data_IF_237423680036
#
_entry.id   IF_237423680036
#
_cell.length_a   1.000
_cell.length_b   1.000
_cell.length_c   1.000
_cell.angle_alpha   90.00
_cell.angle_beta   90.00
_cell.angle_gamma   90.00
#
_symmetry.space_group_name_H-M   'P 1'
#
loop_
_entity.id
_entity.type
_entity.pdbx_description
1 polymer ?
#
# COMPACT_ATOMS: atom_id res chain seq x y z
N UNK A 1 20.93 2.70 72.97
CA UNK A 1 21.21 3.97 74.70
C UNK A 1 22.76 4.45 74.09
N UNK A 2 22.86 5.40 73.79
CA UNK A 2 24.25 6.27 73.49
C UNK A 2 25.17 5.31 72.33
N UNK A 3 25.50 6.31 71.40
CA UNK A 3 26.25 7.69 70.89
C UNK A 3 27.72 7.74 71.78
N UNK A 4 28.79 7.23 71.14
CA UNK A 4 29.90 7.94 71.09
C UNK A 4 30.60 8.98 70.25
N UNK A 5 30.82 10.08 70.26
CA UNK A 5 30.86 11.25 69.62
C UNK A 5 32.79 11.20 69.44
N UNK A 6 33.13 12.29 68.32
CA UNK A 6 34.06 13.07 68.85
C UNK A 6 35.45 12.35 67.88
N UNK A 7 35.95 13.24 67.26
CA UNK A 7 36.47 14.27 67.24
C UNK A 7 37.43 14.73 66.01
N UNK A 8 37.84 15.78 65.82
CA UNK A 8 39.14 16.14 65.23
C UNK A 8 39.70 16.22 63.66
N UNK A 9 39.47 17.74 63.08
CA UNK A 9 40.12 18.61 62.76
C UNK A 9 40.81 18.38 61.41
N UNK A 10 40.29 18.67 60.03
CA UNK A 10 41.46 19.95 59.15
C UNK A 10 43.22 20.11 59.45
N UNK A 11 43.01 19.79 58.05
CA UNK A 11 44.28 20.21 57.51
C UNK A 11 44.61 20.36 56.28
N UNK A 12 44.87 21.02 55.49
CA UNK A 12 45.55 21.58 54.19
C UNK A 12 44.56 20.96 52.65
N UNK A 13 44.20 22.30 52.21
CA UNK A 13 43.93 22.07 50.58
C UNK A 13 45.65 22.11 50.21
N UNK A 14 45.46 21.07 48.60
CA UNK A 14 46.55 21.29 47.51
C UNK A 14 45.73 21.33 46.31
N UNK A 15 45.49 22.06 45.58
CA UNK A 15 44.75 22.12 44.29
C UNK A 15 45.61 20.96 43.08
N UNK A 16 45.50 20.02 42.56
CA UNK A 16 45.68 19.54 40.64
C UNK A 16 44.38 19.33 40.21
N UNK A 17 44.84 19.84 39.16
CA UNK A 17 43.13 19.67 38.11
C UNK A 17 43.75 18.21 37.00
N UNK A 18 42.84 17.69 36.67
CA UNK A 18 43.46 16.78 35.29
C UNK A 18 41.96 16.25 35.00
N UNK A 19 41.62 16.40 33.83
CA UNK A 19 41.05 15.99 32.82
C UNK A 19 39.96 14.84 32.63
N UNK A 20 38.51 15.31 33.15
CA UNK A 20 37.38 14.16 32.96
C UNK A 20 37.60 14.10 31.16
N UNK A 21 37.41 12.52 31.19
CA UNK A 21 37.20 12.14 29.60
C UNK A 21 36.00 11.83 29.96
N UNK A 22 34.68 12.66 29.14
CA UNK A 22 33.57 12.23 28.79
C UNK A 22 33.83 11.65 27.95
N UNK A 23 33.55 10.22 27.84
CA UNK A 23 33.40 9.04 26.27
C UNK A 23 31.59 9.69 26.46
N UNK A 24 31.61 10.18 25.04
CA UNK A 24 30.48 10.98 24.19
C UNK A 24 30.63 9.24 23.42
N UNK A 25 29.54 8.16 23.86
CA UNK A 25 29.19 6.83 23.30
C UNK A 25 28.18 7.77 22.19
N UNK A 26 29.00 7.70 20.86
CA UNK A 26 28.39 7.56 19.89
C UNK A 26 27.20 6.74 19.54
N UNK A 27 26.04 7.27 19.80
CA UNK A 27 24.83 6.37 19.84
C UNK A 27 24.47 6.45 17.91
N UNK A 28 24.46 5.34 18.06
CA UNK A 28 24.22 4.64 16.52
C UNK A 28 22.97 5.03 16.29
N UNK A 29 22.95 6.10 15.27
CA UNK A 29 21.73 6.43 14.51
C UNK A 29 21.16 5.82 13.82
N UNK A 30 20.22 4.27 14.39
CA UNK A 30 19.70 3.17 13.74
C UNK A 30 18.38 4.71 13.33
N UNK A 31 18.28 4.56 12.07
CA UNK A 31 17.18 5.67 11.53
C UNK A 31 16.19 4.36 11.01
N UNK A 32 15.57 3.73 11.81
CA UNK A 32 14.56 2.87 11.10
C UNK A 32 13.50 3.37 10.68
N UNK A 33 13.70 2.45 9.15
CA UNK A 33 12.13 2.53 8.47
C UNK A 33 11.86 4.16 7.84
N UNK A 34 11.94 4.23 6.63
CA UNK A 34 10.66 4.66 5.97
C UNK A 34 9.64 4.24 6.04
N UNK A 35 8.38 5.77 6.91
CA UNK A 35 7.24 5.49 6.93
C UNK A 35 6.40 5.30 5.82
N UNK A 36 5.83 4.12 5.79
CA UNK A 36 4.47 4.76 4.61
C UNK A 36 3.92 5.75 4.99
N UNK A 37 3.63 6.96 4.04
CA UNK A 37 2.77 7.51 4.24
C UNK A 37 1.16 7.00 3.46
N UNK A 38 0.55 7.97 4.05
CA UNK A 38 -0.97 6.99 4.24
C UNK A 38 -2.26 8.50 4.06
N UNK A 39 -2.27 8.26 2.68
CA UNK A 39 -3.75 9.23 2.29
C UNK A 39 -4.23 8.96 2.14
N UNK A 40 -5.35 9.53 3.21
CA UNK A 40 -7.32 9.08 3.25
C UNK A 40 -7.69 10.04 1.62
N UNK A 41 -8.36 8.89 1.03
CA UNK A 41 -8.79 9.50 -0.52
C UNK A 41 -10.46 9.93 -0.34
N UNK A 42 -10.70 10.80 -0.64
CA UNK A 42 -12.39 11.71 -0.79
C UNK A 42 -12.92 10.85 -1.13
N UNK A 43 -13.96 10.75 -0.45
CA UNK A 43 -15.67 10.13 -0.63
C UNK A 43 -16.06 10.44 -1.85
N UNK A 44 -16.08 11.51 -2.33
CA UNK A 44 -16.46 12.35 -3.99
C UNK A 44 -16.48 10.71 -4.67
N UNK A 45 -17.56 10.70 -5.91
CA UNK A 45 -17.62 10.02 -6.65
C UNK A 45 -17.00 10.48 -7.64
N UNK A 46 -16.23 8.91 -8.06
CA UNK A 46 -15.29 8.74 -8.96
C UNK A 46 -13.42 9.36 -9.00
N UNK A 47 -13.48 9.46 -7.37
CA UNK A 47 -12.27 9.51 -6.63
C UNK A 47 -11.61 8.40 -6.76
N UNK A 48 -11.82 7.70 -6.52
CA UNK A 48 -11.24 6.19 -6.62
C UNK A 48 -10.72 5.94 -7.94
N UNK A 49 -11.70 6.20 -9.22
CA UNK A 49 -11.24 6.24 -10.47
C UNK A 49 -10.09 6.66 -10.94
N UNK A 50 -9.96 8.40 -10.51
CA UNK A 50 -9.25 9.00 -10.46
C UNK A 50 -8.04 8.59 -10.00
N UNK A 51 -7.71 7.98 -8.50
CA UNK A 51 -6.48 7.67 -8.42
C UNK A 51 -6.08 6.22 -9.23
N UNK A 52 -6.78 5.14 -9.73
CA UNK A 52 -6.77 3.91 -10.19
C UNK A 52 -5.78 4.56 -11.71
N UNK A 53 -6.32 5.53 -12.14
CA UNK A 53 -6.10 5.90 -13.49
C UNK A 53 -4.44 7.02 -13.25
N UNK A 54 -4.20 7.39 -12.46
CA UNK A 54 -3.02 7.76 -11.88
C UNK A 54 -1.80 6.79 -11.81
N UNK A 55 -2.83 5.71 -11.07
CA UNK A 55 -1.71 4.24 -11.02
C UNK A 55 -1.29 3.64 -12.20
N UNK A 56 -2.31 3.62 -12.86
CA UNK A 56 -1.92 2.75 -14.56
C UNK A 56 -1.87 3.53 -15.52
N UNK A 57 -1.43 5.33 -15.50
CA UNK A 57 -1.45 6.52 -16.17
C UNK A 57 -0.94 5.90 -17.49
N UNK A 58 0.53 5.38 -17.53
CA UNK A 58 1.57 4.94 -18.75
C UNK A 58 0.91 3.67 -19.58
N UNK A 59 -0.23 3.01 -18.81
CA UNK A 59 -0.96 2.00 -20.02
C UNK A 59 -2.30 2.66 -19.96
N UNK A 60 -3.11 3.47 -19.47
CA UNK A 60 -4.24 4.22 -19.60
C UNK A 60 -3.74 5.27 -21.23
N UNK A 61 -2.87 5.95 -20.98
CA UNK A 61 -2.32 7.09 -21.85
C UNK A 61 -1.90 6.36 -23.30
N UNK A 62 -1.57 5.05 -23.26
CA UNK A 62 -1.72 4.25 -24.81
C UNK A 62 -3.21 4.22 -25.67
N UNK A 63 -4.25 4.39 -25.36
CA UNK A 63 -5.92 4.75 -25.95
C UNK A 63 -5.78 6.04 -26.10
N UNK A 64 -6.02 6.13 -27.28
CA UNK A 64 -6.34 7.30 -28.19
C UNK A 64 -7.00 8.23 -27.36
N UNK A 65 -8.34 8.05 -27.01
CA UNK A 65 -9.44 8.44 -26.24
C UNK A 65 -9.25 7.80 -24.67
N UNK A 66 -8.22 7.52 -23.84
CA UNK A 66 -8.20 6.91 -22.82
C UNK A 66 -9.35 5.77 -22.57
N UNK A 67 -9.69 5.08 -23.58
CA UNK A 67 -11.40 4.13 -23.21
C UNK A 67 -10.55 2.54 -24.07
N UNK A 68 -10.88 1.70 -23.09
CA UNK A 68 -10.04 0.06 -23.34
C UNK A 68 -10.14 -0.91 -21.98
N UNK A 69 -9.70 -1.72 -22.50
CA UNK A 69 -9.43 -2.76 -21.50
C UNK A 69 -7.80 -3.16 -21.39
N UNK A 70 -7.39 -3.28 -20.48
CA UNK A 70 -6.21 -3.53 -19.36
C UNK A 70 -5.97 -5.01 -19.44
N UNK A 71 -5.40 -5.64 -19.74
CA UNK A 71 -5.51 -7.21 -19.93
C UNK A 71 -4.31 -7.64 -19.29
N UNK A 72 -3.91 -8.14 -18.14
CA UNK A 72 -2.76 -8.64 -17.12
C UNK A 72 -2.86 -10.14 -17.32
N UNK A 73 -2.15 -10.53 -17.79
CA UNK A 73 -1.59 -11.82 -17.26
C UNK A 73 -0.36 -12.46 -16.25
N UNK A 74 -0.42 -13.31 -15.21
CA UNK A 74 0.16 -12.86 -13.84
C UNK A 74 -0.32 -14.15 -13.52
N UNK A 75 0.66 -14.27 -12.23
CA UNK A 75 0.21 -16.03 -11.20
C UNK A 75 0.11 -15.22 -9.62
N UNK A 76 -0.66 -16.28 -9.60
CA UNK A 76 -1.41 -16.69 -7.97
C UNK A 76 -0.68 -17.94 -7.37
N UNK A 77 0.87 -17.58 -6.64
CA UNK A 77 1.34 -19.03 -6.14
C UNK A 77 1.65 -19.50 -7.21
N UNK A 78 1.74 -20.77 -7.72
CA UNK A 78 2.46 -21.19 -8.51
C UNK A 78 1.10 -22.12 -9.60
N UNK A 79 0.07 -20.83 -9.89
CA UNK A 79 -1.04 -20.91 -11.06
C UNK A 79 -1.28 -19.80 -11.32
N UNK A 80 -2.02 -19.60 -12.93
CA UNK A 80 -1.67 -18.25 -13.97
C UNK A 80 -3.61 -18.29 -13.23
N UNK A 81 -3.14 -16.62 -13.55
CA UNK A 81 -4.36 -15.75 -12.80
C UNK A 81 -4.17 -14.32 -14.15
N UNK A 82 -5.52 -14.02 -14.60
CA UNK A 82 -6.03 -13.02 -15.32
C UNK A 82 -6.78 -11.67 -14.64
N UNK A 83 -6.44 -10.43 -14.72
CA UNK A 83 -7.17 -9.25 -14.58
C UNK A 83 -7.26 -8.39 -15.47
N UNK A 84 -8.01 -8.47 -15.95
CA UNK A 84 -9.31 -7.19 -17.00
C UNK A 84 -9.97 -6.31 -16.22
N UNK A 85 -8.76 -4.94 -16.20
CA UNK A 85 -9.34 -3.64 -16.41
C UNK A 85 -9.85 -2.60 -17.30
N UNK A 86 -11.31 -2.37 -17.31
CA UNK A 86 -12.15 -1.56 -18.41
C UNK A 86 -12.17 -0.73 -17.95
N UNK A 87 -11.75 0.86 -18.48
CA UNK A 87 -11.21 2.15 -18.43
C UNK A 87 -12.54 3.30 -19.33
N UNK A 88 -13.20 3.70 -18.76
CA UNK A 88 -13.39 4.77 -19.80
C UNK A 88 -13.43 6.09 -19.09
N UNK A 89 -14.14 7.18 -19.29
CA UNK A 89 -13.95 8.50 -18.68
C UNK A 89 -14.65 8.35 -17.42
N UNK A 90 -15.63 7.53 -17.32
CA UNK A 90 -16.36 7.39 -16.11
C UNK A 90 -16.05 6.90 -14.38
N UNK A 91 -15.50 5.55 -15.10
CA UNK A 91 -15.60 4.40 -14.53
C UNK A 91 -14.45 3.56 -14.82
N UNK A 92 -14.22 2.61 -13.56
CA UNK A 92 -13.43 1.65 -14.17
C UNK A 92 -13.96 -0.25 -13.57
N UNK A 93 -14.26 -1.15 -14.49
CA UNK A 93 -14.35 -2.16 -13.89
C UNK A 93 -13.54 -3.46 -13.97
N UNK A 94 -13.26 -4.33 -13.29
CA UNK A 94 -12.28 -5.12 -12.41
C UNK A 94 -13.14 -6.19 -12.87
N UNK A 95 -11.76 -7.28 -13.61
CA UNK A 95 -12.52 -8.74 -13.53
C UNK A 95 -11.09 -9.39 -13.07
N UNK A 96 -11.22 -10.39 -11.86
CA UNK A 96 -10.05 -10.99 -12.11
C UNK A 96 -10.53 -12.63 -11.52
N UNK A 97 -9.59 -13.58 -12.75
CA UNK A 97 -9.92 -14.88 -12.51
C UNK A 97 -8.87 -15.62 -12.27
N UNK A 98 -8.86 -16.67 -11.51
CA UNK A 98 -7.98 -17.62 -11.25
C UNK A 98 -8.11 -19.01 -11.25
N UNK A 99 -8.54 -19.68 -12.81
CA UNK A 99 -9.12 -20.84 -13.70
C UNK A 99 -8.96 -21.87 -12.20
N UNK A 100 -7.43 -22.07 -12.14
CA UNK A 100 -7.24 -23.09 -11.27
C UNK A 100 -8.01 -23.07 -9.88
N UNK A 101 -8.35 -22.44 -9.06
CA UNK A 101 -9.25 -22.01 -8.41
C UNK A 101 -10.80 -21.66 -8.55
N UNK A 102 -11.09 -21.61 -9.38
CA UNK A 102 -12.80 -21.51 -9.83
C UNK A 102 -13.11 -20.78 -9.33
N UNK A 103 -11.89 -19.22 -8.89
CA UNK A 103 -12.13 -17.72 -8.34
C UNK A 103 -12.36 -16.85 -9.74
N UNK A 104 -13.45 -16.35 -9.72
CA UNK A 104 -13.79 -15.09 -10.70
C UNK A 104 -14.02 -14.38 -9.43
N UNK A 105 -13.88 -13.20 -9.71
CA UNK A 105 -14.20 -11.71 -9.14
C UNK A 105 -14.59 -10.53 -10.08
N UNK A 106 -15.89 -9.65 -9.92
CA UNK A 106 -15.49 -8.77 -10.52
C UNK A 106 -16.45 -7.91 -9.59
N UNK A 107 -15.87 -6.38 -10.09
CA UNK A 107 -16.27 -4.84 -9.55
C UNK A 107 -15.93 -4.29 -9.83
N UNK A 108 -16.83 -2.63 -9.71
CA UNK A 108 -16.82 -1.71 -10.17
C UNK A 108 -15.67 -0.86 -8.72
N UNK A 109 -14.10 -0.47 -9.23
CA UNK A 109 -13.87 0.42 -8.12
C UNK A 109 -14.04 1.92 -8.20
N UNK A 110 -14.73 2.44 -8.80
CA UNK A 110 -15.49 3.67 -8.24
C UNK A 110 -16.76 3.88 -9.93
N UNK A 111 -17.60 4.74 -9.81
CA UNK A 111 -18.52 5.16 -10.33
C UNK A 111 -19.41 6.44 -10.28
N UNK A 112 -19.10 7.30 -11.08
CA UNK A 112 -19.51 8.97 -10.90
C UNK A 112 -21.14 9.00 -10.35
N UNK A 113 -22.03 7.85 -10.80
CA UNK A 113 -23.10 8.49 -10.40
C UNK A 113 -23.94 6.89 -9.45
N UNK A 114 -23.24 6.30 -8.89
CA UNK A 114 -23.41 4.96 -8.13
C UNK A 114 -22.44 5.13 -6.81
N UNK A 115 -23.14 5.59 -5.97
CA UNK A 115 -22.68 5.37 -4.06
C UNK A 115 -22.55 4.10 -3.93
N UNK A 116 -21.21 4.06 -3.56
CA UNK A 116 -21.24 2.13 -3.08
C UNK A 116 -21.06 1.79 -1.83
N UNK A 117 -22.65 2.20 -1.30
CA UNK A 117 -23.13 2.32 0.25
C UNK A 117 -22.20 0.77 1.22
N UNK A 118 -21.18 0.05 0.73
CA UNK A 118 -20.23 -0.75 1.73
C UNK A 118 -18.86 -0.07 1.83
N UNK A 119 -18.75 0.66 1.26
CA UNK A 119 -16.88 0.99 1.09
C UNK A 119 -16.48 1.74 2.62
N UNK A 120 -16.18 1.39 3.83
CA UNK A 120 -15.63 1.71 4.49
C UNK A 120 -14.78 2.49 4.88
N UNK A 121 -13.36 2.52 4.08
CA UNK A 121 -12.60 3.16 3.90
C UNK A 121 -11.59 2.95 2.82
N UNK A 122 -10.50 3.73 2.26
CA UNK A 122 -10.18 4.47 1.02
C UNK A 122 -8.81 4.67 1.18
N UNK A 123 -7.63 4.32 1.23
CA UNK A 123 -6.49 4.82 1.46
C UNK A 123 -5.45 4.56 -0.11
N UNK A 124 -4.67 5.95 -0.37
CA UNK A 124 -3.04 5.59 -0.99
C UNK A 124 -2.42 5.56 -0.39
N UNK A 125 -1.51 4.55 -0.33
CA UNK A 125 -0.65 4.15 0.41
C UNK A 125 0.58 4.27 -0.28
N UNK A 126 1.58 5.39 0.05
CA UNK A 126 3.09 5.37 -0.90
C UNK A 126 4.46 4.96 0.41
N UNK A 127 4.80 4.25 -0.10
CA UNK A 127 6.06 3.64 -0.15
C UNK A 127 7.23 4.13 -1.06
N UNK A 128 8.17 3.37 -0.58
CA UNK A 128 9.49 2.84 -1.21
C UNK A 128 9.34 1.45 -2.08
N UNK A 129 8.67 0.85 -2.10
CA UNK A 129 7.95 -0.40 -2.62
C UNK A 129 7.00 0.04 -3.43
N UNK A 130 6.28 1.18 -3.61
CA UNK A 130 5.82 1.60 -4.63
C UNK A 130 4.55 2.50 -4.32
N UNK A 131 2.78 2.59 -5.07
CA UNK A 131 1.92 2.85 -4.82
C UNK A 131 0.85 1.76 -4.16
N UNK A 132 0.01 1.73 -3.36
CA UNK A 132 -0.87 0.73 -2.97
C UNK A 132 -2.31 1.65 -2.99
N UNK A 133 -3.25 1.87 -3.42
CA UNK A 133 -4.81 2.02 -3.84
C UNK A 133 -5.03 0.73 -2.95
N UNK A 134 -5.83 1.04 -1.26
CA UNK A 134 -6.32 0.37 -0.94
C UNK A 134 -8.30 0.01 -0.36
N UNK A 135 -8.97 -0.51 -0.67
CA UNK A 135 -10.44 -0.28 -0.03
C UNK A 135 -10.32 -1.16 0.55
N UNK A 136 -11.23 -0.50 2.53
CA UNK A 136 -11.83 -1.34 2.91
C UNK A 136 -13.89 -1.73 2.57
N UNK A 137 -14.02 -3.00 2.24
CA UNK A 137 -15.60 -2.63 2.10
C UNK A 137 -16.20 -3.65 3.27
N UNK A 138 -17.04 -3.76 3.56
CA UNK A 138 -17.95 -4.45 4.75
C UNK A 138 -17.57 -6.40 4.85
N UNK A 139 -17.14 -6.76 3.68
CA UNK A 139 -17.52 -8.11 3.11
C UNK A 139 -15.84 -8.35 2.64
N UNK A 140 -15.07 -7.60 2.17
CA UNK A 140 -13.84 -7.88 1.83
C UNK A 140 -12.90 -6.54 1.75
N UNK A 141 -11.55 -7.07 1.59
CA UNK A 141 -10.59 -5.67 1.01
C UNK A 141 -9.82 -5.99 -0.06
N UNK A 142 -9.85 -5.00 -0.92
CA UNK A 142 -9.23 -5.06 -2.16
C UNK A 142 -8.21 -4.19 -1.62
N UNK A 143 -6.93 -4.58 -2.53
CA UNK A 143 -5.78 -3.62 -2.82
C UNK A 143 -4.76 -3.70 -4.03
N UNK A 144 -5.04 -2.69 -4.95
CA UNK A 144 -3.76 -2.86 -6.07
C UNK A 144 -2.43 -1.86 -5.69
N UNK A 145 -1.40 -2.45 -5.93
CA UNK A 145 0.04 -2.26 -5.35
C UNK A 145 0.43 -1.98 -6.64
N UNK A 146 0.94 -1.18 -6.93
CA UNK A 146 1.91 -1.01 -8.24
C UNK A 146 3.39 -0.12 -7.92
N UNK A 147 4.63 -0.82 -8.67
CA UNK A 147 5.93 0.05 -8.61
C UNK A 147 6.33 0.66 -9.71
N UNK A 148 5.80 0.57 -10.91
CA UNK A 148 5.99 1.27 -12.09
C UNK A 148 6.23 -0.31 -13.26
N UNK A 149 6.85 -0.95 -12.52
CA UNK A 149 7.14 -2.37 -13.30
C UNK A 149 6.45 -3.74 -12.88
N UNK A 150 5.57 -4.06 -12.25
CA UNK A 150 4.72 -4.63 -11.33
C UNK A 150 3.47 -3.80 -10.96
N UNK A 151 2.68 -5.37 -11.25
CA UNK A 151 1.49 -4.69 -10.52
C UNK A 151 0.75 -6.05 -9.73
N UNK A 152 0.18 -5.63 -8.16
CA UNK A 152 -0.15 -6.70 -7.08
C UNK A 152 -1.69 -6.50 -7.09
N UNK A 153 -2.86 -7.62 -7.22
CA UNK A 153 -4.40 -7.49 -6.92
C UNK A 153 -4.29 -8.15 -6.07
N UNK A 154 -4.82 -7.82 -4.35
CA UNK A 154 -4.83 -8.57 -3.16
C UNK A 154 -6.26 -8.30 -3.24
N UNK A 155 -7.08 -9.39 -2.77
CA UNK A 155 -8.31 -9.23 -2.42
C UNK A 155 -8.30 -10.82 -0.86
N UNK A 156 -8.64 -10.00 0.17
CA UNK A 156 -8.99 -10.19 1.44
C UNK A 156 -10.08 -10.48 1.80
N UNK A 157 -11.46 -11.31 1.52
CA UNK A 157 -12.31 -11.78 2.41
C UNK A 157 -12.07 -12.15 4.08
N UNK A 158 -13.51 -11.41 4.82
CA UNK A 158 -13.51 -11.59 5.94
C UNK A 158 -13.71 -12.81 6.25
N UNK A 159 -14.86 -13.97 5.39
CA UNK A 159 -15.31 -14.73 5.51
C UNK A 159 -14.07 -15.75 5.43
N UNK A 160 -13.54 -17.34 6.48
CA UNK A 160 -12.69 -17.94 6.17
C UNK A 160 -13.06 -19.30 5.22
N UNK A 161 -14.45 -18.98 4.44
CA UNK A 161 -14.74 -20.13 3.56
C UNK A 161 -14.71 -19.15 1.85
N UNK A 162 -14.17 -18.02 2.05
CA UNK A 162 -13.77 -17.30 0.70
C UNK A 162 -12.71 -17.40 0.47
N UNK A 163 -12.14 -17.33 -0.87
CA UNK A 163 -11.27 -17.34 -1.77
C UNK A 163 -10.35 -15.95 -1.66
N UNK A 164 -9.12 -15.88 -1.19
CA UNK A 164 -8.20 -14.18 -1.12
C UNK A 164 -7.48 -14.64 -2.14
N UNK A 165 -7.24 -14.73 -3.76
CA UNK A 165 -6.67 -14.38 -4.38
C UNK A 165 -5.64 -13.21 -4.29
N UNK A 166 -4.64 -13.32 -4.62
CA UNK A 166 -3.42 -12.55 -4.54
C UNK A 166 -2.96 -12.69 -6.01
N UNK A 167 -2.68 -11.66 -6.54
CA UNK A 167 -2.11 -12.35 -8.20
C UNK A 167 -0.77 -10.82 -8.62
N UNK A 168 0.06 -10.98 -8.95
CA UNK A 168 1.01 -10.53 -9.17
C UNK A 168 1.28 -10.49 -10.85
N UNK A 169 1.72 -9.13 -11.18
CA UNK A 169 1.57 -9.06 -13.11
C UNK A 169 3.14 -8.36 -13.55
N UNK A 170 3.61 -8.53 -14.19
CA UNK A 170 4.53 -7.81 -14.92
C UNK A 170 3.90 -7.01 -15.86
N UNK A 171 4.18 -5.67 -16.36
CA UNK A 171 3.47 -4.25 -16.19
C UNK A 171 4.31 -4.45 -18.24
N UNK A 172 5.51 -5.23 -18.14
CA UNK A 172 5.69 -5.70 -19.53
C UNK A 172 4.95 -6.46 -20.62
N UNK A 173 4.17 -7.12 -20.16
CA UNK A 173 3.17 -7.98 -20.48
C UNK A 173 2.28 -7.96 -20.47
N UNK A 174 1.51 -6.76 -20.47
CA UNK A 174 0.43 -6.16 -20.79
C UNK A 174 0.02 -6.51 -22.43
N UNK A 175 -1.40 -6.96 -22.32
CA UNK A 175 -2.24 -7.11 -23.41
C UNK A 175 -3.51 -5.46 -23.52
N UNK A 176 -3.32 -4.46 -24.44
CA UNK A 176 -4.27 -3.40 -24.61
C UNK A 176 -5.24 -3.14 -25.66
N UNK A 177 -6.40 -3.49 -25.68
CA UNK A 177 -7.19 -3.14 -26.25
C UNK A 177 -8.45 -2.05 -26.51
N UNK A 178 -7.92 -1.15 -27.15
CA UNK A 178 -8.51 0.44 -27.25
C UNK A 178 -9.97 0.16 -27.72
N UNK A 179 -10.89 1.00 -27.01
CA UNK A 179 -12.27 0.59 -26.94
C UNK A 179 -13.36 -0.09 -26.75
N UNK A 180 -12.68 -1.27 -25.93
CA UNK A 180 -13.53 -2.62 -25.25
C UNK A 180 -14.01 -2.48 -24.01
N UNK A 181 -15.16 -1.90 -24.09
CA UNK A 181 -15.13 -1.71 -22.35
C UNK A 181 -16.25 -2.70 -22.06
N UNK A 182 -16.65 -3.13 -20.59
CA UNK A 182 -17.69 -3.98 -20.29
C UNK A 182 -18.96 -3.90 -20.56
#
# INVERSE_FOLDING_TARGET
MAADATRCRQFFVQKLAGSFFTLISIGSLTVNANADTVVNIPRENGALHQEFKNLLHEQISQFGNNIGRIELTGTSGSKKCFANFYTNEESTFLTIDVPSNKSYKEFYIDHPTQSFKPILFQKLILSDDGIEIKVVKRRFTFSIKSNGQTLAINTKSKSKKDKSPSCNFELSDINLYEGETE
#
